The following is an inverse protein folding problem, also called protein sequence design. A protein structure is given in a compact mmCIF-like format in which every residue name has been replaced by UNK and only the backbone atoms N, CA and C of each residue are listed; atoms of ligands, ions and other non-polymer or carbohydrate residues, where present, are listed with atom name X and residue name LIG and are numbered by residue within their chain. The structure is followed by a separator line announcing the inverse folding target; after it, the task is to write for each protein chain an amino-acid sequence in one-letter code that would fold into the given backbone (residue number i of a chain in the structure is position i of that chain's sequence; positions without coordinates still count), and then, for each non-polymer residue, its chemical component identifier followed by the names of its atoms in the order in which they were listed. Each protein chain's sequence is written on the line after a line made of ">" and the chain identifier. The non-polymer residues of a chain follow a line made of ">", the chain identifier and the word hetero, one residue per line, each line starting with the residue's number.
data_IF_142133740507
#
_entry.id   IF_142133740507
#
_cell.length_a   1.000
_cell.length_b   1.000
_cell.length_c   1.000
_cell.angle_alpha   90.00
_cell.angle_beta   90.00
_cell.angle_gamma   90.00
#
_symmetry.space_group_name_H-M   'P 1'
#
loop_
_entity.id
_entity.type
_entity.pdbx_description
1 polymer ?
#
# COMPACT_ATOMS: atom_id res chain seq x y z
N UNK A 1 -3.27 -0.75 -6.85
CA UNK A 1 -4.01 -1.27 -5.93
C UNK A 1 -3.69 -2.12 -5.60
N UNK A 2 -4.30 -1.88 -3.98
CA UNK A 2 -3.64 -2.84 -2.87
C UNK A 2 -5.09 -3.63 -2.45
N UNK A 3 -4.89 -4.52 -2.28
CA UNK A 3 -5.82 -5.93 -1.70
C UNK A 3 -5.33 -6.44 -0.52
N UNK A 4 -6.04 -7.15 0.02
CA UNK A 4 -6.25 -8.00 1.40
C UNK A 4 -6.27 -9.22 0.51
N UNK A 5 -4.83 -10.19 1.00
CA UNK A 5 -4.88 -11.56 0.34
C UNK A 5 -5.89 -12.76 0.70
N UNK A 6 -6.43 -12.40 2.28
CA UNK A 6 -7.04 -13.79 2.87
C UNK A 6 -8.58 -12.56 3.75
N UNK A 7 -9.68 -13.17 3.49
CA UNK A 7 -11.05 -12.79 4.08
C UNK A 7 -10.69 -12.85 5.78
N UNK A 8 -10.21 -13.43 6.46
CA UNK A 8 -9.83 -13.52 7.43
C UNK A 8 -9.06 -12.25 8.40
N UNK A 9 -8.15 -11.19 7.36
CA UNK A 9 -7.34 -10.16 7.51
C UNK A 9 -8.56 -8.44 7.60
N UNK A 10 -9.26 -9.14 7.12
CA UNK A 10 -10.89 -8.48 7.32
C UNK A 10 -11.95 -8.63 8.68
N UNK A 11 -11.77 -9.94 8.96
CA UNK A 11 -12.61 -9.84 10.21
C UNK A 11 -12.36 -9.79 11.25
N UNK A 12 -10.67 -9.75 11.62
CA UNK A 12 -9.81 -9.97 12.99
C UNK A 12 -9.15 -9.05 13.14
N UNK A 13 -9.16 -7.80 11.95
CA UNK A 13 -8.11 -6.47 12.48
C UNK A 13 -8.90 -5.36 12.43
N UNK A 14 -8.89 -4.90 13.55
CA UNK A 14 -9.49 -3.19 13.98
C UNK A 14 -9.24 -2.62 12.62
N UNK A 15 -10.23 -2.42 11.89
CA UNK A 15 -9.77 -1.28 10.67
C UNK A 15 -9.36 -0.28 10.49
N UNK A 16 -7.81 -0.44 10.41
CA UNK A 16 -7.23 0.39 10.46
C UNK A 16 -6.39 1.55 9.74
N UNK A 17 -7.98 2.07 9.28
CA UNK A 17 -8.18 2.95 7.52
C UNK A 17 -8.29 4.78 9.54
N UNK A 18 -7.43 4.78 8.22
CA UNK A 18 -7.27 6.75 8.70
C UNK A 18 -7.70 7.31 7.48
N UNK A 19 -8.52 7.78 8.14
CA UNK A 19 -9.52 9.41 7.39
C UNK A 19 -8.43 10.46 6.89
N UNK A 20 -8.50 10.51 5.67
CA UNK A 20 -7.87 12.13 5.58
C UNK A 20 -8.21 12.62 4.02
N UNK A 21 -7.89 13.75 3.98
CA UNK A 21 -8.10 14.13 2.71
C UNK A 21 -7.08 14.47 1.76
N UNK A 22 -7.43 14.16 0.60
CA UNK A 22 -6.12 13.93 -0.59
C UNK A 22 -5.59 15.34 -0.73
N UNK A 23 -4.19 15.44 -0.68
CA UNK A 23 -3.65 16.93 -0.57
C UNK A 23 -3.63 17.47 -2.08
N UNK A 24 -3.05 16.51 -3.25
CA UNK A 24 -2.85 16.32 -4.63
C UNK A 24 -3.40 14.99 -5.13
N UNK A 25 -3.62 15.37 -6.61
CA UNK A 25 -4.71 14.16 -7.15
C UNK A 25 -3.12 12.87 -7.22
N UNK A 26 -3.99 11.94 -6.52
CA UNK A 26 -3.12 10.57 -6.36
C UNK A 26 -4.00 9.42 -7.02
N UNK A 27 -3.77 8.28 -7.35
CA UNK A 27 -3.76 6.84 -7.53
C UNK A 27 -5.07 6.03 -6.45
N UNK A 28 -5.61 5.67 -6.30
CA UNK A 28 -5.94 3.95 -5.61
C UNK A 28 -4.57 3.10 -5.50
N UNK A 29 -4.39 2.90 -4.68
CA UNK A 29 -3.19 2.00 -3.54
C UNK A 29 -1.46 2.91 -3.82
N UNK A 30 -1.97 4.02 -3.89
CA UNK A 30 -0.36 5.15 -3.49
C UNK A 30 -0.30 4.82 -2.07
N UNK A 31 1.00 4.94 -1.74
CA UNK A 31 1.81 5.33 -0.51
C UNK A 31 2.00 6.46 -0.28
N UNK A 32 2.14 6.91 1.59
CA UNK A 32 2.11 8.42 1.22
C UNK A 32 2.26 8.09 2.57
N UNK A 33 1.76 9.71 3.51
CA UNK A 33 1.66 9.76 4.56
C UNK A 33 0.98 11.02 4.91
N UNK A 34 0.08 10.96 6.53
CA UNK A 34 -0.66 11.90 6.71
C UNK A 34 -0.40 12.73 7.79
N UNK A 35 -0.59 13.55 7.31
CA UNK A 35 -0.06 14.76 8.19
C UNK A 35 -1.09 15.90 8.29
N UNK A 36 -2.08 16.29 9.81
CA UNK A 36 -2.18 17.06 9.80
C UNK A 36 -4.24 17.11 9.16
N UNK A 37 -4.36 15.61 8.88
CA UNK A 37 -5.31 14.90 8.26
C UNK A 37 -5.37 15.44 6.54
N UNK A 38 -4.05 15.60 6.03
CA UNK A 38 -4.09 15.26 4.87
C UNK A 38 -3.40 14.44 4.18
N UNK A 39 -3.43 13.57 3.21
CA UNK A 39 -2.56 12.48 2.46
C UNK A 39 -2.03 13.17 1.47
N UNK A 40 -0.62 12.86 0.95
CA UNK A 40 0.36 13.21 0.05
C UNK A 40 1.37 11.95 0.30
N UNK A 41 1.14 11.92 -1.23
CA UNK A 41 2.50 10.61 -1.32
C UNK A 41 3.72 11.04 -1.03
N UNK A 42 4.73 9.95 -0.32
CA UNK A 42 5.83 9.64 0.32
C UNK A 42 6.45 8.93 -0.11
N UNK A 43 8.31 8.94 -0.31
CA UNK A 43 9.53 8.20 -0.28
C UNK A 43 9.00 7.25 0.97
N UNK A 44 9.74 5.83 1.04
CA UNK A 44 9.46 4.81 2.11
C UNK A 44 8.48 5.13 3.36
N UNK A 45 6.91 5.34 2.84
CA UNK A 45 6.17 5.36 3.17
C UNK A 45 5.69 3.73 3.44
N UNK A 46 4.88 3.82 4.85
CA UNK A 46 4.18 2.20 5.01
C UNK A 46 2.60 2.39 5.18
N UNK A 47 1.80 3.19 4.90
CA UNK A 47 0.36 4.16 4.32
C UNK A 47 0.34 3.99 3.41
N UNK A 48 -0.94 3.44 2.90
CA UNK A 48 -1.28 3.57 1.55
C UNK A 48 -2.84 3.49 1.46
N UNK A 49 -3.31 4.52 0.41
CA UNK A 49 -4.71 4.24 -0.29
C UNK A 49 -5.26 3.23 -0.34
N UNK A 50 -6.47 2.49 0.07
CA UNK A 50 -7.11 1.60 -0.01
C UNK A 50 -8.65 1.74 -0.46
N UNK A 51 -8.59 2.51 -1.45
CA UNK A 51 -10.32 2.54 -1.24
C UNK A 51 -11.29 1.40 -1.75
N UNK A 52 -12.67 1.21 -1.81
CA UNK A 52 -13.62 0.47 -2.28
C UNK A 52 -13.81 1.30 -3.95
N UNK A 53 -13.33 0.34 -4.89
CA UNK A 53 -13.85 1.03 -5.91
C UNK A 53 -15.32 1.36 -6.43
N UNK A 54 -15.89 2.47 -6.43
CA UNK A 54 -17.33 2.57 -7.36
C UNK A 54 -17.29 3.07 -8.44
N UNK A 55 -18.48 3.09 -9.39
CA UNK A 55 -19.03 3.99 -9.96
C UNK A 55 -18.15 3.75 -11.53
N UNK A 56 -18.37 4.15 -12.48
CA UNK A 56 -17.87 3.99 -13.90
C UNK A 56 -16.04 3.56 -13.67
N UNK A 57 -15.41 3.92 -13.34
CA UNK A 57 -14.02 3.63 -12.90
C UNK A 57 -13.59 2.06 -11.90
N UNK A 58 -14.62 1.71 -12.06
CA UNK A 58 -14.91 0.12 -10.95
C UNK A 58 -14.31 -0.47 -12.15
N UNK A 59 -13.03 -0.91 -11.38
CA UNK A 59 -11.94 -2.24 -11.80
C UNK A 59 -11.11 -1.76 -13.33
N UNK A 60 -10.88 -0.40 -13.53
CA UNK A 60 -10.01 0.04 -14.39
C UNK A 60 -8.39 -0.31 -13.73
N UNK A 61 -7.53 -0.52 -14.43
CA UNK A 61 -5.98 -0.76 -14.02
C UNK A 61 -5.40 0.32 -12.73
N UNK A 62 -6.34 1.46 -13.18
CA UNK A 62 -6.07 2.83 -12.24
C UNK A 62 -7.40 3.45 -12.44
N UNK A 63 -7.57 3.72 -10.27
CA UNK A 63 -8.77 4.70 -9.89
C UNK A 63 -8.13 5.77 -9.74
N UNK A 64 -8.51 6.76 -10.52
CA UNK A 64 -7.84 8.05 -9.86
C UNK A 64 -8.58 8.86 -8.47
N UNK A 65 -8.37 9.66 -8.60
CA UNK A 65 -8.78 9.91 -7.08
C UNK A 65 -8.29 11.59 -7.09
N UNK A 66 -9.26 12.48 -6.86
CA UNK A 66 -8.86 13.82 -6.86
C UNK A 66 -8.33 14.65 -5.52
N UNK A 67 -7.74 15.78 -5.63
CA UNK A 67 -7.23 16.51 -4.77
C UNK A 67 -8.85 16.99 -4.34
N UNK A 68 -8.64 17.24 -2.54
CA UNK A 68 -9.76 17.27 -1.95
C UNK A 68 -10.64 16.58 -1.86
N UNK A 69 -10.68 15.20 -2.31
CA UNK A 69 -11.46 13.85 -1.68
C UNK A 69 -11.19 13.25 -0.39
N UNK A 70 -11.80 12.63 0.19
CA UNK A 70 -11.78 11.66 1.64
C UNK A 70 -11.37 10.27 0.76
N UNK A 71 -9.99 10.21 1.42
CA UNK A 71 -9.54 8.83 1.23
C UNK A 71 -9.21 7.99 2.56
N UNK A 72 -9.74 7.08 2.41
CA UNK A 72 -9.57 5.48 3.43
C UNK A 72 -7.74 5.10 3.26
N UNK A 73 -7.03 5.33 4.03
CA UNK A 73 -5.13 5.05 4.03
C UNK A 73 -5.32 3.86 5.26
N UNK A 74 -4.59 2.77 4.14
CA UNK A 74 -4.37 1.73 5.65
C UNK A 74 -3.42 1.49 6.01
N UNK A 75 -3.26 1.72 7.36
CA UNK A 75 -1.54 1.31 7.54
C UNK A 75 -1.18 0.15 8.15
N UNK A 76 -0.10 -0.18 7.34
CA UNK A 76 0.58 -1.77 6.78
C UNK A 76 1.28 -2.23 8.27
N UNK A 77 1.76 -1.23 8.73
CA UNK A 77 2.80 -1.62 10.13
C UNK A 77 1.94 -2.66 11.23
N UNK A 78 0.17 -2.78 10.97
CA UNK A 78 -0.70 -3.14 11.59
C UNK A 78 -0.74 -4.73 11.12
N UNK A 79 0.23 -4.93 9.92
CA UNK A 79 -0.26 -6.10 9.19
C UNK A 79 1.10 -6.67 9.30
N UNK A 80 1.73 -6.25 9.56
CA UNK A 80 3.44 -7.03 10.04
C UNK A 80 3.36 -9.14 10.04
N UNK A 81 4.16 -9.52 8.88
CA UNK A 81 4.16 -10.57 8.51
C UNK A 81 3.00 -10.98 7.70
N UNK A 82 2.29 -10.47 7.75
CA UNK A 82 1.09 -10.93 6.23
C UNK A 82 0.98 -10.44 5.33
N UNK A 83 0.30 -11.26 4.26
CA UNK A 83 0.40 -10.99 3.09
C UNK A 83 -0.71 -9.61 2.32
N UNK A 84 -0.30 -9.41 1.27
CA UNK A 84 -1.54 -8.61 0.83
C UNK A 84 -1.13 -8.08 -0.86
N UNK A 85 -1.28 -8.13 -1.83
CA UNK A 85 -1.89 -8.61 -3.22
C UNK A 85 -1.71 -6.25 -3.66
N UNK A 86 -0.56 -6.43 -4.41
CA UNK A 86 -0.84 -5.07 -5.00
C UNK A 86 -0.61 -5.61 -6.53
N UNK A 87 -1.44 -4.73 -7.16
CA UNK A 87 -1.96 -4.30 -8.56
C UNK A 87 -1.43 -3.18 -9.41
N UNK A 88 -1.33 -3.39 -10.52
CA UNK A 88 -1.23 -2.46 -11.39
C UNK A 88 -0.52 -1.22 -11.39
N UNK A 89 -0.68 0.14 -11.69
CA UNK A 89 0.35 1.05 -11.83
C UNK A 89 1.10 1.04 -10.26
N UNK A 90 0.94 0.69 -9.52
CA UNK A 90 1.75 0.95 -8.21
C UNK A 90 2.54 0.36 -8.01
N UNK A 91 3.15 -1.01 -9.09
CA UNK A 91 4.06 -1.52 -9.69
C UNK A 91 5.14 -1.00 -10.06
N UNK A 92 6.92 -1.54 -9.80
CA UNK A 92 7.27 -1.08 -10.90
C UNK A 92 7.49 -1.75 -12.19
N UNK A 93 7.91 -1.46 -13.16
CA UNK A 93 7.91 -2.01 -14.38
C UNK A 93 8.59 -3.39 -14.61
N UNK A 94 9.32 -3.79 -13.71
CA UNK A 94 10.10 -5.02 -13.28
C UNK A 94 10.02 -5.33 -11.65
N UNK A 95 9.61 -6.78 -11.76
CA UNK A 95 10.08 -7.07 -10.15
C UNK A 95 9.86 -8.69 -10.08
N UNK A 96 10.80 -9.46 -9.21
CA UNK A 96 11.08 -10.75 -9.31
C UNK A 96 10.17 -10.80 -7.87
N UNK A 97 10.02 -12.71 -7.90
CA UNK A 97 10.07 -13.74 -6.69
C UNK A 97 11.09 -12.87 -5.53
N UNK A 98 11.02 -12.35 -4.48
CA UNK A 98 12.61 -11.79 -3.43
C UNK A 98 12.69 -10.50 -3.30
N UNK A 99 12.14 -9.96 -4.46
CA UNK A 99 12.28 -8.60 -4.57
C UNK A 99 11.82 -7.95 -3.33
N UNK A 100 12.30 -6.84 -2.59
CA UNK A 100 12.04 -5.99 -1.44
C UNK A 100 11.40 -4.32 -2.12
N UNK A 101 10.33 -4.25 -1.82
CA UNK A 101 10.05 -2.96 -2.38
C UNK A 101 9.58 -2.36 -1.26
N UNK A 102 9.88 -0.90 -1.90
CA UNK A 102 9.33 0.51 -1.05
C UNK A 102 8.88 1.75 -1.87
N UNK A 103 7.98 2.46 -1.49
CA UNK A 103 7.61 3.46 -1.91
C UNK A 103 8.51 4.58 -2.58
N UNK A 104 8.37 5.48 -3.92
CA UNK A 104 8.93 6.37 -4.11
C UNK A 104 8.09 7.44 -3.49
N UNK A 105 8.99 8.76 -3.73
CA UNK A 105 8.21 9.93 -3.77
C UNK A 105 6.92 10.18 -4.43
N UNK A 106 6.82 9.69 -5.57
CA UNK A 106 4.98 9.58 -5.84
C UNK A 106 4.23 8.45 -5.51
N UNK A 107 4.64 7.68 -4.41
CA UNK A 107 4.08 6.66 -3.74
C UNK A 107 3.74 5.95 -4.49
N UNK A 108 4.56 5.22 -5.71
CA UNK A 108 4.36 4.08 -6.42
C UNK A 108 6.01 3.41 -5.69
N UNK A 109 6.02 2.04 -5.99
CA UNK A 109 6.37 0.85 -5.30
C UNK A 109 7.65 1.20 -6.31
N UNK A 110 8.99 1.15 -5.94
CA UNK A 110 10.11 0.35 -6.34
C UNK A 110 11.17 -0.55 -5.57
N UNK A 111 12.14 -1.47 -6.20
CA UNK A 111 12.42 -1.96 -5.44
C UNK A 111 14.05 -1.98 -5.27
N UNK A 112 14.42 -2.47 -4.22
CA UNK A 112 15.89 -1.73 -3.72
C UNK A 112 15.73 -1.76 -2.31
N UNK A 113 14.82 -1.98 -1.12
CA UNK A 113 14.63 -1.86 -0.25
C UNK A 113 15.82 -2.61 0.86
N UNK A 114 16.50 -1.89 1.61
CA UNK A 114 17.55 -3.09 2.26
C UNK A 114 17.22 -2.90 3.82
N UNK A 115 16.15 -1.98 4.53
CA UNK A 115 15.60 -1.77 5.73
C UNK A 115 14.46 -2.01 5.76
N UNK A 116 14.01 -2.53 6.53
CA UNK A 116 12.50 -2.46 7.14
C UNK A 116 12.00 -0.93 7.41
N UNK A 117 10.92 -0.31 6.80
CA UNK A 117 9.63 -1.24 6.68
C UNK A 117 10.02 -1.13 5.37
N UNK A 118 9.70 -2.51 4.58
CA UNK A 118 9.17 -2.82 3.00
C UNK A 118 8.13 -4.00 2.67
N UNK A 119 7.73 -4.25 1.59
CA UNK A 119 7.15 -5.40 1.08
C UNK A 119 8.22 -6.54 0.48
N UNK A 120 7.89 -7.85 0.67
CA UNK A 120 8.84 -8.91 0.04
C UNK A 120 7.83 -9.52 -1.14
N UNK A 121 8.22 -9.43 -1.75
CA UNK A 121 7.55 -9.93 -3.12
C UNK A 121 7.57 -11.93 -2.81
N UNK A 122 6.48 -12.21 -2.40
CA UNK A 122 6.43 -13.80 -2.13
C UNK A 122 6.15 -15.04 -3.26
N UNK A 123 4.91 -14.04 -4.19
CA UNK A 123 4.36 -14.39 -5.26
C UNK A 123 4.45 -13.57 -6.72
N UNK A 124 3.95 -14.18 -8.08
CA UNK A 124 3.67 -13.41 -8.93
C UNK A 124 2.08 -13.98 -9.62
N UNK A 125 1.42 -13.04 -9.69
CA UNK A 125 -0.01 -13.39 -10.10
C UNK A 125 0.16 -13.52 -11.66
N UNK A 126 0.13 -14.06 -12.19
CA UNK A 126 0.72 -14.75 -13.64
C UNK A 126 -0.32 -14.33 -14.44
N UNK A 127 -1.25 -14.21 -13.54
CA UNK A 127 -2.69 -13.62 -15.13
C UNK A 127 -3.31 -12.28 -15.01
N UNK A 128 -2.30 -10.88 -14.12
CA UNK A 128 -2.87 -10.19 -14.04
C UNK A 128 -1.53 -9.18 -13.96
N UNK A 129 -1.08 -7.72 -14.18
CA UNK A 129 0.44 -7.16 -13.43
C UNK A 129 -0.41 -7.03 -11.82
N UNK A 130 0.29 -8.10 -11.14
CA UNK A 130 0.02 -8.16 -9.96
C UNK A 130 1.11 -9.27 -9.08
N UNK A 131 1.19 -9.32 -7.82
CA UNK A 131 1.73 -9.80 -6.94
C UNK A 131 1.53 -10.05 -5.34
N UNK A 132 1.83 -10.70 -4.70
CA UNK A 132 1.87 -11.20 -3.60
C UNK A 132 2.94 -10.63 -2.72
N UNK A 133 2.82 -10.07 -1.96
CA UNK A 133 3.51 -9.52 -1.14
C UNK A 133 3.45 -9.52 0.37
N UNK A 134 4.86 -10.13 1.17
CA UNK A 134 4.30 -9.89 2.79
C UNK A 134 5.12 -8.78 2.83
N UNK A 135 4.33 -8.10 3.90
CA UNK A 135 4.44 -7.01 5.03
C UNK A 135 5.78 -7.42 5.59
N UNK A 136 6.73 -6.48 5.89
CA UNK A 136 8.02 -6.11 6.48
C UNK A 136 8.05 -4.78 7.48
N UNK A 137 6.92 -5.13 8.81
CA UNK A 137 7.27 -3.57 9.39
C UNK A 137 8.58 -3.50 10.39
N UNK A 138 9.17 -2.01 10.24
CA UNK A 138 10.36 -1.94 11.02
C UNK A 138 9.67 -2.38 12.40
N UNK A 139 10.84 -3.34 13.20
CA UNK A 139 11.26 -3.88 14.23
C UNK A 139 11.25 -2.22 15.57
N UNK A 140 9.85 -2.49 16.03
CA UNK A 140 10.30 -1.57 17.21
C UNK A 140 11.17 -1.22 17.86
N UNK A 141 12.09 -0.44 18.40
CA UNK A 141 13.43 -0.89 19.46
C UNK A 141 12.58 -1.60 20.65
N UNK A 142 13.33 -2.22 20.56
CA UNK A 142 12.52 -3.01 22.24
C UNK A 142 13.45 -2.30 23.23
N UNK A 143 12.19 -1.49 23.84
CA UNK A 143 12.12 -0.69 25.25
C UNK A 143 13.04 -1.85 26.12
N UNK A 144 13.92 -1.61 26.06
CA UNK A 144 14.64 -2.29 27.49
C UNK A 144 14.65 -1.31 28.88
N UNK A 145 13.60 -2.88 29.50
CA UNK A 145 13.14 -2.37 31.01
C UNK A 145 14.85 -3.41 31.57
#
# INVERSE_FOLDING_TARGET
>A
MIKFNRISQIERSEYPFEDAVLKNDALNGDFGTITDGEFDTAAASFKAIMQNETGDDMGMPEYKIKAGEHVRVLDLTKFNGQAIEVYGAQLPAAYAKGDKLKSNASGKLVSGATVAPYLEVTDIVGNKIGLVAKIVAATAPVSGN
#
